data_IF_774071507647
#
_entry.id   IF_774071507647
#
_cell.length_a   1.000
_cell.length_b   1.000
_cell.length_c   1.000
_cell.angle_alpha   90.00
_cell.angle_beta   90.00
_cell.angle_gamma   90.00
#
_symmetry.space_group_name_H-M   'P 1'
#
loop_
_entity.id
_entity.type
_entity.pdbx_description
1 polymer ?
#
# COMPACT_ATOMS: atom_id res chain seq x y z
N UNK A 1 17.91 -28.78 -16.56
CA UNK A 1 17.00 -29.97 -16.59
C UNK A 1 16.70 -29.74 -15.37
N UNK A 2 15.70 -29.42 -14.62
CA UNK A 2 15.79 -28.98 -12.84
C UNK A 2 15.52 -30.65 -12.18
N UNK A 3 15.87 -30.96 -10.91
CA UNK A 3 15.62 -31.98 -10.37
C UNK A 3 14.41 -32.14 -10.26
N UNK A 4 13.89 -33.75 -9.45
CA UNK A 4 12.73 -33.83 -9.07
C UNK A 4 12.98 -33.24 -7.59
N UNK A 5 13.90 -32.89 -7.11
CA UNK A 5 13.94 -32.28 -5.80
C UNK A 5 13.60 -30.72 -5.37
N UNK A 6 13.87 -30.49 -6.64
CA UNK A 6 14.34 -28.97 -7.07
C UNK A 6 13.15 -28.71 -7.15
N UNK A 7 11.73 -29.65 -8.23
CA UNK A 7 10.87 -29.23 -8.50
C UNK A 7 9.56 -29.29 -7.08
N UNK A 8 9.93 -30.19 -6.49
CA UNK A 8 9.18 -30.38 -4.78
C UNK A 8 9.53 -29.06 -4.16
N UNK A 9 10.25 -28.70 -3.95
CA UNK A 9 10.72 -27.33 -3.39
C UNK A 9 9.86 -26.03 -4.08
N UNK A 10 10.05 -26.01 -5.55
CA UNK A 10 9.39 -24.88 -5.94
C UNK A 10 7.99 -25.15 -5.94
N UNK A 11 7.19 -26.25 -5.40
CA UNK A 11 5.91 -26.35 -5.37
C UNK A 11 5.52 -26.35 -4.12
N UNK A 12 6.10 -26.21 -3.12
CA UNK A 12 5.81 -26.17 -1.48
C UNK A 12 5.82 -24.72 -1.40
N UNK A 13 7.24 -23.91 -1.84
CA UNK A 13 7.15 -22.98 -1.68
C UNK A 13 6.09 -21.83 -2.60
N UNK A 14 5.42 -22.33 -3.99
CA UNK A 14 4.37 -21.98 -4.34
C UNK A 14 3.04 -21.85 -3.37
N UNK A 15 3.01 -23.38 -3.01
CA UNK A 15 2.01 -23.43 -2.30
C UNK A 15 1.77 -22.56 -0.80
N UNK A 16 2.50 -22.32 -0.17
CA UNK A 16 3.11 -21.19 0.84
C UNK A 16 2.89 -20.00 1.14
N UNK A 17 2.96 -19.55 -0.17
CA UNK A 17 2.88 -18.23 -1.07
C UNK A 17 1.51 -17.90 -1.16
N UNK A 18 1.08 -18.69 -1.95
CA UNK A 18 -0.86 -18.90 -2.08
C UNK A 18 -1.65 -19.26 -0.84
N UNK A 19 -1.40 -19.58 0.50
CA UNK A 19 -1.70 -19.73 1.39
C UNK A 19 -1.74 -18.42 2.18
N UNK A 20 -0.33 -17.77 2.16
CA UNK A 20 -0.32 -16.60 2.56
C UNK A 20 -1.57 -15.55 2.08
N UNK A 21 -1.53 -15.53 0.80
CA UNK A 21 -2.59 -14.60 0.07
C UNK A 21 -3.92 -14.73 0.36
N UNK A 22 -4.09 -16.30 0.53
CA UNK A 22 -5.63 -16.91 0.43
C UNK A 22 -5.76 -16.04 2.38
N UNK A 23 -5.38 -16.56 2.76
CA UNK A 23 -5.32 -15.57 4.09
C UNK A 23 -5.23 -14.38 4.28
N UNK A 24 -4.20 -13.34 3.82
CA UNK A 24 -4.91 -12.41 3.43
C UNK A 24 -6.14 -11.32 2.94
N UNK A 25 -6.48 -12.42 2.13
CA UNK A 25 -7.74 -12.23 1.00
C UNK A 25 -9.21 -12.11 2.23
N UNK A 26 -9.24 -13.34 2.81
CA UNK A 26 -10.23 -13.72 3.43
C UNK A 26 -10.23 -12.89 5.15
N UNK A 27 -8.82 -12.86 5.61
CA UNK A 27 -8.78 -12.54 6.78
C UNK A 27 -9.26 -10.59 7.20
N UNK A 28 -9.01 -9.92 6.13
CA UNK A 28 -8.96 -8.67 6.00
C UNK A 28 -10.90 -8.35 6.30
N UNK A 29 -10.92 -7.53 6.92
CA UNK A 29 -12.51 -6.88 7.31
C UNK A 29 -13.01 -6.77 5.77
N UNK A 30 -14.46 -7.00 5.63
CA UNK A 30 -15.06 -6.82 4.25
C UNK A 30 -14.76 -5.13 3.50
N UNK A 31 -15.03 -4.02 4.62
CA UNK A 31 -14.76 -3.03 4.14
C UNK A 31 -13.67 -2.49 3.43
N UNK A 32 -12.21 -3.21 3.80
CA UNK A 32 -11.42 -3.12 2.95
C UNK A 32 -11.47 -2.82 1.54
N UNK A 33 -12.47 -3.70 0.70
CA UNK A 33 -12.12 -4.19 -0.15
C UNK A 33 -12.93 -3.15 -0.99
N UNK A 34 -13.50 -2.35 -0.46
CA UNK A 34 -15.09 -1.50 -1.06
C UNK A 34 -14.15 -0.05 -0.53
N UNK A 35 -13.39 0.50 -0.30
CA UNK A 35 -12.49 1.41 0.50
C UNK A 35 -12.05 2.07 -1.07
N UNK A 36 -11.23 1.39 -1.60
CA UNK A 36 -10.90 2.29 -2.81
C UNK A 36 -11.97 2.61 -3.98
N UNK A 37 -12.81 2.14 -3.90
CA UNK A 37 -14.27 2.25 -4.93
C UNK A 37 -14.84 3.47 -3.93
N UNK A 38 -15.31 3.36 -2.49
CA UNK A 38 -15.86 4.27 -2.75
C UNK A 38 -14.76 6.28 -1.77
N UNK A 39 -13.45 5.60 -2.48
CA UNK A 39 -12.55 6.82 -2.71
C UNK A 39 -13.05 7.46 -3.68
N UNK A 40 -12.98 6.60 -5.10
CA UNK A 40 -13.33 6.86 -6.02
C UNK A 40 -14.66 7.57 -6.70
N UNK A 41 -15.70 7.12 -6.14
CA UNK A 41 -17.02 7.43 -6.52
C UNK A 41 -16.84 8.95 -5.21
N UNK A 42 -16.25 8.99 -4.50
CA UNK A 42 -16.16 10.03 -3.08
C UNK A 42 -15.26 11.40 -4.54
N UNK A 43 -14.17 11.17 -4.96
CA UNK A 43 -13.39 12.00 -5.60
C UNK A 43 -14.36 12.55 -7.07
N UNK A 44 -15.16 11.70 -7.64
CA UNK A 44 -16.43 11.87 -8.89
C UNK A 44 -17.47 13.08 -8.25
N UNK A 45 -17.92 12.68 -7.08
CA UNK A 45 -18.51 13.73 -6.35
C UNK A 45 -18.25 14.78 -6.14
N UNK A 46 -16.82 14.76 -5.56
CA UNK A 46 -16.02 16.11 -5.43
C UNK A 46 -15.78 16.93 -6.52
N UNK A 47 -15.33 16.33 -7.81
CA UNK A 47 -15.08 17.00 -8.80
C UNK A 47 -15.85 18.24 -9.03
N UNK A 48 -17.16 17.21 -9.08
CA UNK A 48 -18.27 18.28 -9.73
C UNK A 48 -18.38 19.14 -8.76
N UNK A 49 -18.29 20.12 -7.57
CA UNK A 49 -17.74 20.16 -6.89
C UNK A 49 -17.23 22.42 -7.10
N UNK A 50 -17.16 23.13 -6.28
CA UNK A 50 -16.49 24.59 -6.20
C UNK A 50 -15.05 24.05 -5.44
N UNK A 51 -14.76 23.22 -4.93
CA UNK A 51 -13.50 22.62 -4.18
C UNK A 51 -12.58 21.54 -5.40
N UNK A 52 -13.34 21.15 -6.29
CA UNK A 52 -13.13 19.72 -6.77
C UNK A 52 -11.61 19.83 -8.05
N UNK A 53 -10.81 21.41 -7.38
CA UNK A 53 -9.55 21.70 -8.03
C UNK A 53 -8.37 21.28 -7.01
N UNK A 54 -9.31 20.32 -5.51
CA UNK A 54 -7.80 19.89 -4.66
C UNK A 54 -7.81 18.49 -5.43
N UNK A 55 -8.69 17.59 -6.65
CA UNK A 55 -8.43 16.73 -6.84
C UNK A 55 -7.90 16.87 -8.35
N UNK A 56 -6.96 18.14 -8.78
CA UNK A 56 -6.24 18.01 -9.80
C UNK A 56 -4.90 17.93 -9.86
N UNK A 57 -3.93 17.23 -10.95
CA UNK A 57 -3.28 16.49 -11.14
C UNK A 57 -2.35 17.53 -10.48
N UNK A 58 -2.00 18.89 -10.51
CA UNK A 58 -0.59 19.38 -10.07
C UNK A 58 -0.92 19.43 -8.46
N UNK A 59 -1.85 19.64 -7.86
CA UNK A 59 -2.37 19.26 -6.23
C UNK A 59 -1.48 18.01 -5.88
N UNK A 60 -2.61 17.24 -6.48
CA UNK A 60 -2.19 15.69 -5.88
C UNK A 60 -0.85 15.45 -5.86
N UNK A 61 0.05 15.70 -7.29
CA UNK A 61 1.88 15.44 -7.42
C UNK A 61 2.52 16.10 -6.45
N UNK A 62 1.67 17.49 -5.99
CA UNK A 62 2.46 17.97 -4.59
C UNK A 62 2.36 17.04 -3.29
N UNK A 63 0.79 16.66 -2.97
CA UNK A 63 0.54 16.40 -1.52
C UNK A 63 0.99 14.73 -1.67
N UNK A 64 0.73 13.98 -2.66
CA UNK A 64 1.34 12.44 -2.99
C UNK A 64 2.63 12.59 -2.40
N UNK A 65 3.60 13.36 -2.90
CA UNK A 65 4.95 13.82 -2.59
C UNK A 65 5.47 13.97 -1.40
N UNK A 66 4.52 14.87 -1.10
CA UNK A 66 4.91 15.66 0.70
C UNK A 66 4.45 14.24 1.20
N UNK A 67 3.71 13.34 1.36
CA UNK A 67 2.60 12.73 2.15
C UNK A 67 3.54 11.27 2.48
N UNK A 68 4.49 11.11 1.00
CA UNK A 68 4.97 9.70 1.35
C UNK A 68 6.34 10.29 1.86
N UNK A 69 6.99 10.98 1.58
CA UNK A 69 8.23 11.94 2.52
C UNK A 69 8.02 11.72 3.64
N UNK A 70 6.88 12.10 4.00
CA UNK A 70 7.02 12.34 5.50
C UNK A 70 6.80 11.26 6.34
N UNK A 71 6.01 10.29 5.38
CA UNK A 71 5.24 8.99 5.93
C UNK A 71 7.01 7.64 5.46
N UNK A 72 7.88 7.99 4.95
CA UNK A 72 9.41 7.52 5.45
C UNK A 72 9.86 8.34 5.96
N UNK A 73 10.22 9.09 5.95
CA UNK A 73 10.86 9.58 7.20
C UNK A 73 10.18 8.89 9.05
N UNK A 74 8.73 9.12 9.12
CA UNK A 74 8.31 8.71 9.99
C UNK A 74 8.48 6.88 10.33
N UNK A 75 8.42 6.17 8.97
CA UNK A 75 8.74 5.14 8.99
C UNK A 75 10.51 4.54 9.55
N UNK A 76 11.02 5.37 9.04
CA UNK A 76 12.72 4.72 9.44
C UNK A 76 12.99 4.81 10.78
N UNK A 77 12.43 6.39 11.43
CA UNK A 77 12.30 6.67 12.65
C UNK A 77 11.40 5.98 13.72
N UNK A 78 10.26 5.53 13.31
CA UNK A 78 9.52 4.00 14.12
C UNK A 78 10.68 2.71 14.50
N UNK A 79 10.75 2.67 13.04
CA UNK A 79 11.52 1.47 12.89
C UNK A 79 13.45 1.46 14.01
N UNK A 80 13.82 2.24 14.02
CA UNK A 80 14.88 2.89 14.59
C UNK A 80 14.23 2.58 16.28
N UNK A 81 12.91 2.79 16.65
CA UNK A 81 12.61 3.24 17.89
C UNK A 81 11.93 2.00 18.40
N UNK A 82 11.32 0.99 17.57
CA UNK A 82 10.69 0.08 17.59
C UNK A 82 11.16 -1.54 17.85
N UNK A 83 12.22 -1.33 17.02
CA UNK A 83 13.48 -2.43 16.40
C UNK A 83 12.83 -3.82 15.47
N UNK A 84 11.85 -3.71 15.47
CA UNK A 84 11.06 -4.93 14.86
C UNK A 84 10.85 -5.35 13.72
N UNK A 85 11.05 -6.61 13.11
CA UNK A 85 10.98 -6.98 11.49
C UNK A 85 9.92 -6.48 10.75
N UNK A 86 8.24 -6.19 11.41
CA UNK A 86 7.42 -5.87 10.79
C UNK A 86 7.33 -4.31 10.29
N UNK A 87 8.19 -3.32 11.23
CA UNK A 87 8.67 -1.81 11.11
C UNK A 87 9.55 -1.85 10.45
N UNK A 88 10.34 -3.23 9.91
CA UNK A 88 11.29 -2.62 8.94
C UNK A 88 10.86 -2.93 7.98
N UNK A 89 10.12 -4.26 7.35
CA UNK A 89 9.09 -4.59 6.30
C UNK A 89 8.39 -3.09 5.71
N UNK A 90 7.71 -2.33 6.79
CA UNK A 90 7.18 -1.02 6.42
C UNK A 90 7.80 0.15 5.81
N UNK A 91 8.99 0.05 6.89
CA UNK A 91 9.63 1.23 6.30
C UNK A 91 10.51 0.97 4.81
N UNK A 92 10.92 -0.53 4.29
CA UNK A 92 11.34 -0.55 3.40
C UNK A 92 10.51 -0.89 2.37
N UNK A 93 9.40 -0.72 2.50
CA UNK A 93 8.12 -0.65 1.29
C UNK A 93 7.47 0.37 1.31
N UNK A 94 7.70 1.34 2.17
CA UNK A 94 7.12 2.72 1.83
C UNK A 94 8.55 3.86 1.15
N UNK A 95 9.79 3.35 1.77
CA UNK A 95 10.82 4.23 1.25
C UNK A 95 10.95 3.57 -0.26
N UNK A 96 10.86 2.26 -1.10
CA UNK A 96 10.51 1.93 -2.29
C UNK A 96 9.19 2.98 -2.92
N UNK A 97 8.07 2.72 -2.59
CA UNK A 97 7.17 3.67 -3.00
C UNK A 97 7.10 5.08 -3.03
N UNK A 98 8.06 6.00 -1.79
CA UNK A 98 8.60 6.90 -2.26
C UNK A 98 9.72 7.24 -3.18
N UNK A 99 10.60 6.15 -3.51
CA UNK A 99 11.81 6.24 -4.45
C UNK A 99 10.77 6.13 -6.05
N UNK A 100 9.74 5.44 -5.70
CA UNK A 100 8.95 5.48 -7.68
C UNK A 100 8.85 6.88 -7.53
N UNK A 101 7.99 7.27 -6.54
CA UNK A 101 7.54 9.10 -6.60
C UNK A 101 8.11 10.11 -6.94
N UNK A 102 8.99 9.90 -6.56
CA UNK A 102 10.03 10.97 -6.84
C UNK A 102 11.33 10.66 -8.78
N UNK A 103 10.51 10.14 -9.33
CA UNK A 103 10.64 9.83 -10.24
C UNK A 103 11.49 9.71 -10.98
N UNK A 104 12.77 8.76 -10.73
CA UNK A 104 14.34 8.76 -10.61
C UNK A 104 13.94 8.22 -12.18
N UNK A 105 15.09 8.88 -13.06
CA UNK A 105 14.87 8.58 -14.29
C UNK A 105 15.42 6.52 -14.40
N UNK A 106 15.06 6.29 -15.18
CA UNK A 106 15.44 4.39 -15.57
C UNK A 106 15.19 3.49 -14.05
N UNK A 107 14.45 3.98 -12.96
CA UNK A 107 14.14 3.46 -11.29
C UNK A 107 13.44 2.71 -11.65
N UNK A 108 12.04 2.70 -12.74
CA UNK A 108 10.34 2.22 -12.59
C UNK A 108 10.58 0.99 -12.24
N UNK A 109 10.90 -0.09 -13.88
CA UNK A 109 11.16 -1.41 -13.46
C UNK A 109 11.92 -1.98 -11.92
N UNK A 110 12.97 -1.06 -11.36
CA UNK A 110 13.67 -2.35 -10.59
C UNK A 110 12.80 -1.67 -9.18
N UNK A 111 12.06 -0.64 -9.21
CA UNK A 111 11.27 -0.71 -8.05
C UNK A 111 9.97 -1.67 -7.87
N UNK A 112 9.54 -1.98 -9.25
CA UNK A 112 8.42 -3.14 -9.11
C UNK A 112 8.92 -4.27 -8.35
N UNK A 113 10.29 -4.88 -8.95
CA UNK A 113 10.79 -5.68 -8.60
C UNK A 113 11.11 -5.90 -6.89
N UNK A 114 11.60 -4.85 -6.42
CA UNK A 114 11.77 -4.59 -5.18
C UNK A 114 10.48 -4.93 -4.36
N UNK A 115 9.55 -4.33 -4.58
CA UNK A 115 7.81 -4.07 -3.68
C UNK A 115 7.78 -5.38 -4.00
N UNK A 116 8.15 -6.72 -5.33
CA UNK A 116 7.53 -8.08 -5.00
C UNK A 116 8.65 -9.03 -4.36
N UNK A 117 9.60 -8.19 -4.14
CA UNK A 117 10.59 -9.01 -2.96
C UNK A 117 9.84 -8.71 -1.60
N UNK A 118 10.05 -7.55 -1.40
CA UNK A 118 8.86 -6.75 -0.06
C UNK A 118 8.08 -7.71 0.28
N UNK A 119 7.18 -8.19 -0.57
CA UNK A 119 5.38 -8.65 -0.33
C UNK A 119 6.23 -10.31 -0.21
N UNK A 120 7.23 -11.35 -0.68
CA UNK A 120 7.75 -12.35 -0.66
C UNK A 120 8.44 -12.62 0.33
N UNK A 121 9.41 -11.59 0.97
CA UNK A 121 9.96 -11.59 2.50
C UNK A 121 8.90 -11.45 3.60
N UNK A 122 7.79 -10.23 3.28
CA UNK A 122 6.44 -10.30 4.54
C UNK A 122 5.67 -11.52 4.62
N UNK A 123 5.99 -12.58 3.01
CA UNK A 123 5.30 -13.58 3.29
C UNK A 123 5.79 -14.43 4.10
N UNK A 124 7.10 -14.64 4.04
CA UNK A 124 7.75 -15.58 4.59
C UNK A 124 8.00 -15.46 5.99
N UNK A 125 7.82 -13.88 6.38
CA UNK A 125 8.14 -13.44 7.92
C UNK A 125 6.65 -13.26 8.62
N UNK A 126 5.48 -14.30 7.81
CA UNK A 126 4.18 -14.06 8.11
C UNK A 126 3.69 -14.58 9.73
N UNK A 127 4.84 -15.14 10.25
CA UNK A 127 4.65 -15.92 11.48
C UNK A 127 4.99 -15.14 12.55
N UNK A 128 5.94 -14.18 12.44
CA UNK A 128 6.79 -13.26 12.77
C UNK A 128 6.02 -11.97 12.74
N UNK A 129 5.16 -11.40 12.30
CA UNK A 129 4.57 -10.10 11.76
C UNK A 129 3.05 -10.17 12.12
N UNK A 130 2.94 -11.68 12.12
CA UNK A 130 1.21 -12.04 12.20
C UNK A 130 0.70 -11.26 13.44
N UNK A 131 1.48 -10.80 14.62
CA UNK A 131 0.47 -10.70 15.60
C UNK A 131 -0.17 -9.31 15.39
N UNK A 132 0.61 -8.12 14.24
CA UNK A 132 0.20 -6.63 14.25
C UNK A 132 -0.90 -6.24 13.41
N UNK A 133 -0.76 -7.78 12.74
CA UNK A 133 -2.30 -7.77 12.12
C UNK A 133 -3.85 -8.55 12.61
N UNK A 134 -3.14 -8.27 14.46
CA UNK A 134 -4.64 -8.16 15.41
C UNK A 134 -4.82 -6.77 15.52
N UNK A 135 -4.32 -5.94 15.23
CA UNK A 135 -5.18 -4.86 15.12
C UNK A 135 -6.04 -4.38 13.82
N UNK A 136 -7.79 -4.22 14.24
CA UNK A 136 -8.15 -4.19 13.13
C UNK A 136 -7.89 -2.91 12.01
N UNK A 137 -7.76 -1.72 12.84
CA UNK A 137 -7.71 -0.54 11.97
C UNK A 137 -5.93 -0.60 10.92
N UNK A 138 -5.09 -1.31 11.64
CA UNK A 138 -3.63 -0.80 11.01
C UNK A 138 -3.95 -2.31 10.14
N UNK A 139 -4.52 -3.26 10.25
CA UNK A 139 -4.70 -4.07 8.60
C UNK A 139 -5.55 -3.16 7.86
N UNK A 140 -7.10 -2.83 8.00
CA UNK A 140 -7.62 -1.74 7.33
C UNK A 140 -6.96 -0.79 6.39
N UNK A 141 -5.54 0.33 7.10
CA UNK A 141 -4.97 0.70 6.94
C UNK A 141 -4.04 0.35 5.61
N UNK A 142 -3.47 -0.56 6.01
CA UNK A 142 -2.27 -0.99 5.32
C UNK A 142 -3.02 -1.47 4.05
N UNK A 143 -3.52 -2.78 4.10
CA UNK A 143 -4.34 -3.31 3.15
C UNK A 143 -5.18 -2.46 2.15
N UNK A 144 -5.91 -1.76 2.22
CA UNK A 144 -6.73 -0.23 1.68
C UNK A 144 -5.78 0.21 1.26
N UNK A 145 -4.25 0.99 2.03
CA UNK A 145 -3.30 1.75 1.50
C UNK A 145 -3.05 0.66 -0.21
N UNK A 146 -2.80 -0.30 0.01
CA UNK A 146 -2.13 -1.26 -0.66
C UNK A 146 -3.47 -1.25 -2.15
N UNK A 147 -4.59 -1.37 -1.86
CA UNK A 147 -5.36 -2.10 -2.91
C UNK A 147 -6.00 -0.45 -3.58
N UNK A 148 -6.13 0.38 -2.79
CA UNK A 148 -6.05 1.92 -3.31
C UNK A 148 -5.14 2.78 -4.34
N UNK A 149 -3.65 1.89 -4.12
CA UNK A 149 -2.71 2.45 -4.82
C UNK A 149 -2.82 0.91 -5.80
N UNK A 150 -3.45 -0.17 -5.77
CA UNK A 150 -3.33 -1.29 -7.03
C UNK A 150 -4.24 -0.73 -7.79
N UNK A 151 -5.37 -0.16 -7.37
CA UNK A 151 -6.62 0.56 -8.10
C UNK A 151 -6.03 1.65 -9.34
N UNK A 152 -5.62 1.96 -8.55
CA UNK A 152 -4.85 3.71 -8.98
C UNK A 152 -4.36 3.57 -10.18
N UNK A 153 -3.35 2.26 -9.95
CA UNK A 153 -2.25 1.12 -11.49
C UNK A 153 -3.25 0.91 -12.31
N UNK A 154 -4.41 0.48 -12.38
CA UNK A 154 -5.61 0.11 -12.97
C UNK A 154 -6.05 0.98 -13.69
N UNK A 155 -5.97 2.34 -12.97
CA UNK A 155 -6.81 3.62 -13.93
C UNK A 155 -5.17 4.00 -14.95
N UNK A 156 -4.21 4.11 -13.96
CA UNK A 156 -2.96 4.29 -15.13
C UNK A 156 -2.74 3.80 -16.36
N UNK A 157 -3.19 1.93 -16.15
CA UNK A 157 -2.90 1.22 -17.28
C UNK A 157 -4.51 1.44 -18.15
N UNK A 158 -5.08 2.90 -18.16
CA UNK A 158 -6.87 2.29 -18.61
C UNK A 158 -7.24 1.17 -18.79
N UNK A 159 -7.53 0.65 -17.91
CA UNK A 159 -8.02 -0.93 -17.71
C UNK A 159 -10.00 -0.12 -17.97
N UNK A 160 -10.24 0.95 -17.68
CA UNK A 160 -11.29 1.26 -17.56
C UNK A 160 -12.17 2.00 -18.47
N UNK A 161 -11.24 2.32 -19.63
CA UNK A 161 -11.83 2.99 -20.72
C UNK A 161 -13.19 3.21 -21.54
N UNK A 162 -13.70 1.85 -21.00
CA UNK A 162 -14.89 1.20 -21.72
C UNK A 162 -16.01 2.35 -20.59
N UNK A 163 -15.73 3.44 -19.61
CA UNK A 163 -16.80 4.16 -18.80
C UNK A 163 -16.88 5.44 -19.68
N UNK A 164 -18.26 5.58 -19.23
CA UNK A 164 -18.43 6.97 -19.86
C UNK A 164 -17.90 8.46 -19.23
N UNK A 165 -17.02 9.58 -20.22
CA UNK A 165 -16.72 10.18 -19.53
C UNK A 165 -15.01 9.84 -19.20
N UNK A 166 -14.86 8.81 -19.20
CA UNK A 166 -13.29 8.16 -19.16
C UNK A 166 -12.11 9.56 -19.05
N UNK A 167 -11.69 9.86 -20.22
CA UNK A 167 -10.91 10.58 -20.47
C UNK A 167 -10.77 12.07 -19.77
N UNK A 168 -12.05 12.83 -19.20
CA UNK A 168 -12.35 13.74 -18.59
C UNK A 168 -11.95 13.51 -17.04
N UNK A 169 -12.07 12.58 -16.66
CA UNK A 169 -12.03 12.23 -15.24
C UNK A 169 -10.58 11.61 -14.19
N UNK A 170 -10.29 10.31 -15.63
CA UNK A 170 -9.72 9.29 -15.19
C UNK A 170 -8.28 9.80 -14.26
N UNK A 171 -7.84 10.77 -14.85
CA UNK A 171 -6.41 11.57 -14.10
C UNK A 171 -6.92 11.79 -12.46
N UNK A 172 -7.87 12.45 -12.41
CA UNK A 172 -8.25 13.11 -11.43
C UNK A 172 -8.28 11.95 -10.24
N UNK A 173 -9.32 10.87 -10.62
CA UNK A 173 -9.14 9.72 -9.59
C UNK A 173 -8.05 8.96 -9.60
N UNK A 174 -7.31 8.76 -10.79
CA UNK A 174 -5.79 8.06 -10.30
C UNK A 174 -5.04 8.89 -9.52
N UNK A 175 -5.07 10.00 -9.45
CA UNK A 175 -3.84 10.72 -9.13
C UNK A 175 -4.38 10.66 -7.10
N UNK A 176 -5.61 10.73 -7.14
CA UNK A 176 -6.24 11.10 -5.85
C UNK A 176 -6.43 9.64 -5.07
N UNK A 177 -6.28 8.96 -6.03
CA UNK A 177 -6.71 7.41 -5.42
C UNK A 177 -4.74 7.00 -4.96
N UNK A 178 -4.08 7.25 -5.33
CA UNK A 178 -2.56 7.43 -5.79
C UNK A 178 -2.33 7.61 -4.05
N UNK A 179 -2.76 9.27 -4.10
CA UNK A 179 -2.60 9.88 -2.50
C UNK A 179 -3.29 9.66 -1.96
N UNK A 180 -4.36 9.16 -1.77
CA UNK A 180 -5.07 8.31 -0.85
C UNK A 180 -4.39 7.00 -0.32
N UNK A 181 -3.39 6.41 -1.61
CA UNK A 181 -2.93 5.14 -1.11
C UNK A 181 -1.86 5.58 -0.09
N UNK A 182 -1.36 6.79 -0.16
CA UNK A 182 0.32 7.10 0.28
C UNK A 182 -0.18 7.55 1.97
N UNK A 183 -1.47 8.41 1.88
CA UNK A 183 -2.06 9.08 3.20
C UNK A 183 -2.68 7.99 4.12
N UNK A 184 -2.99 6.46 3.86
CA UNK A 184 -3.30 5.27 4.47
C UNK A 184 -2.38 5.23 4.66
N UNK A 185 -1.21 4.32 4.16
CA UNK A 185 0.10 4.31 4.86
C UNK A 185 0.58 5.15 5.80
N UNK A 186 0.83 6.45 5.55
CA UNK A 186 1.02 7.35 6.28
C UNK A 186 0.26 6.84 8.14
N UNK A 187 -1.03 6.97 7.88
CA UNK A 187 -1.85 6.61 9.00
C UNK A 187 -1.70 5.18 9.73
N UNK A 188 -1.24 4.37 8.84
CA UNK A 188 -0.86 3.12 9.24
C UNK A 188 0.72 3.55 10.78
N UNK A 189 1.11 4.32 9.86
CA UNK A 189 2.64 4.57 10.91
C UNK A 189 2.05 5.17 12.13
N UNK A 190 1.34 5.89 12.18
CA UNK A 190 0.67 6.22 13.17
C UNK A 190 -0.06 5.29 14.16
N UNK A 191 -0.78 5.08 13.43
CA UNK A 191 -1.15 3.28 14.34
C UNK A 191 -0.41 2.50 14.78
N UNK A 192 0.93 2.20 14.59
CA UNK A 192 2.09 1.43 14.93
C UNK A 192 2.36 2.41 16.08
N UNK A 193 2.59 3.97 15.95
CA UNK A 193 3.18 4.11 17.38
C UNK A 193 2.21 4.06 18.24
N UNK A 194 0.72 4.24 17.98
CA UNK A 194 -0.08 3.99 18.85
C UNK A 194 -0.29 2.68 20.10
N UNK A 195 0.50 1.73 19.26
CA UNK A 195 0.06 0.34 19.30
C UNK A 195 1.32 -0.14 20.16
N UNK A 196 2.64 0.79 20.19
CA UNK A 196 3.76 0.61 20.57
C UNK A 196 3.91 1.09 22.07
N UNK A 197 3.09 2.45 21.77
CA UNK A 197 3.17 3.33 22.98
C UNK A 197 2.29 2.27 24.19
N UNK A 198 0.73 1.67 23.74
CA UNK A 198 -0.06 1.15 24.81
C UNK A 198 0.77 0.09 25.30
N UNK A 199 1.49 -0.71 25.07
CA UNK A 199 2.26 -1.64 24.88
C UNK A 199 3.69 -1.37 25.84
N UNK A 200 3.81 -0.54 26.52
CA UNK A 200 4.79 0.07 26.94
C UNK A 200 4.27 0.79 28.39
N UNK A 201 2.87 1.34 28.52
CA UNK A 201 2.59 1.43 29.59
C UNK A 201 2.41 0.24 30.64
N UNK A 202 3.24 -0.02 32.27
CA UNK A 202 2.41 -0.91 33.26
C UNK A 202 1.29 -0.81 33.89
N UNK A 203 1.02 -2.00 33.69
CA UNK A 203 -0.69 -2.00 34.15
C UNK A 203 -0.86 -1.15 35.71
#
# INVERSE_FOLDING_TARGET
>A
MISKDNQKLLKDLTFFHIDTAKKVVTGLPLITWFIPFLIAVAILILWATPIGWVASKPVQEIVAVTTIILAAILAVTLHRSVGEKFTLLVAAFICVVMLREIHIPSTSNPLYLCMAGILIWASIERRVIGHWFKDRLLSILLAGGFFTYLLSALFDQHLFFFLPGYDLWHDHVEETLETSGHFMMFLSLLQITAIHTRSKKPE
#
